data_IF_030577125208
#
_entry.id   IF_030577125208
#
_cell.length_a   1.000
_cell.length_b   1.000
_cell.length_c   1.000
_cell.angle_alpha   90.00
_cell.angle_beta   90.00
_cell.angle_gamma   90.00
#
_symmetry.space_group_name_H-M   'P 1'
#
loop_
_entity.id
_entity.type
_entity.pdbx_description
1 polymer ?
#
# COMPACT_ATOMS: atom_id res chain seq x y z
N UNK A 1 6.71 0.65 15.44
CA UNK A 1 5.48 -0.07 15.43
C UNK A 1 5.56 -0.86 14.47
N UNK A 2 6.35 -1.53 13.71
CA UNK A 2 6.95 -2.30 12.61
C UNK A 2 6.14 -3.84 13.28
N UNK A 3 5.26 -4.51 11.98
CA UNK A 3 4.77 -5.80 12.29
C UNK A 3 3.89 -5.85 13.06
N UNK A 4 3.27 -5.09 14.15
CA UNK A 4 2.41 -5.47 14.96
C UNK A 4 1.24 -5.70 14.44
N UNK A 5 0.56 -6.80 14.92
CA UNK A 5 -0.66 -7.08 14.48
C UNK A 5 -1.69 -6.42 14.32
N UNK A 6 -2.76 -5.79 13.55
CA UNK A 6 -3.81 -5.74 13.43
C UNK A 6 -4.78 -6.26 13.98
N UNK A 7 -4.61 -7.80 12.80
CA UNK A 7 -5.74 -8.62 13.11
C UNK A 7 -5.01 -9.74 12.52
N UNK A 8 -5.45 -11.54 13.15
CA UNK A 8 -5.11 -12.72 12.29
C UNK A 8 -5.93 -13.20 12.74
N UNK A 9 -6.37 -14.36 11.82
CA UNK A 9 -6.77 -15.60 11.85
C UNK A 9 -6.34 -17.07 11.20
N UNK A 10 -7.26 -17.90 10.64
CA UNK A 10 -6.90 -18.98 10.29
C UNK A 10 -6.38 -18.74 8.54
N UNK A 11 -6.78 -17.51 8.30
CA UNK A 11 -7.09 -16.93 6.82
C UNK A 11 -6.30 -15.77 6.61
N UNK A 12 -6.28 -14.42 7.27
CA UNK A 12 -5.90 -13.48 7.16
C UNK A 12 -5.12 -13.25 8.47
N UNK A 13 -4.15 -12.74 7.84
CA UNK A 13 -3.11 -11.81 8.79
C UNK A 13 -3.11 -10.24 7.89
N UNK A 14 -3.47 -9.47 9.18
CA UNK A 14 -3.50 -7.74 8.55
C UNK A 14 -1.78 -7.57 9.70
N UNK A 15 -1.66 -6.51 9.49
CA UNK A 15 -0.24 -5.60 10.07
C UNK A 15 -0.33 -4.66 9.89
N UNK A 16 -0.71 -3.45 10.95
CA UNK A 16 -0.53 -2.05 11.01
C UNK A 16 1.09 -1.69 10.16
N UNK A 17 0.72 -0.72 9.22
CA UNK A 17 1.52 0.12 8.34
C UNK A 17 1.87 1.46 8.86
N UNK A 18 0.49 2.50 8.33
CA UNK A 18 0.96 3.68 8.86
C UNK A 18 -0.19 4.24 9.80
N UNK A 19 -0.10 4.67 10.76
CA UNK A 19 -1.63 5.51 11.70
C UNK A 19 -1.70 6.66 11.29
N UNK A 20 -2.53 7.43 10.50
CA UNK A 20 -2.54 8.36 10.07
C UNK A 20 -3.46 9.18 11.46
N UNK A 21 -4.39 8.70 12.62
CA UNK A 21 -5.15 9.64 13.15
C UNK A 21 -4.96 8.44 14.59
N UNK A 22 -5.29 8.78 15.25
CA UNK A 22 -5.31 7.70 16.43
C UNK A 22 -5.38 8.67 18.02
N UNK A 23 -6.26 8.62 19.20
CA UNK A 23 -7.15 9.76 19.79
C UNK A 23 -5.97 8.28 21.02
N UNK A 24 -7.03 7.22 21.18
CA UNK A 24 -6.86 6.06 22.44
C UNK A 24 -6.74 4.71 21.44
N UNK A 25 -6.84 4.66 20.33
CA UNK A 25 -6.59 3.49 19.63
C UNK A 25 -6.69 4.09 17.85
N UNK A 26 -5.83 3.52 17.15
CA UNK A 26 -6.18 3.98 15.95
C UNK A 26 -7.51 3.78 14.71
N UNK A 27 -7.76 5.19 14.70
CA UNK A 27 -9.00 5.45 13.85
C UNK A 27 -9.26 5.36 12.40
N UNK A 28 -8.13 5.81 11.58
CA UNK A 28 -7.74 6.21 10.52
C UNK A 28 -6.49 5.40 9.88
N UNK A 29 -6.13 4.59 9.52
CA UNK A 29 -4.37 3.94 9.17
C UNK A 29 -4.90 3.06 8.19
N UNK A 30 -3.49 2.89 7.30
CA UNK A 30 -3.60 1.39 6.54
C UNK A 30 -2.43 0.83 7.88
N UNK A 31 -2.86 -0.14 6.42
CA UNK A 31 -2.72 -1.87 7.37
C UNK A 31 -2.44 -2.86 6.06
N UNK A 32 -1.18 -3.73 6.26
CA UNK A 32 -0.66 -4.39 4.66
C UNK A 32 -1.08 -6.04 5.02
N UNK A 33 -1.51 -6.75 3.88
CA UNK A 33 -1.37 -8.24 4.10
C UNK A 33 -0.19 -8.61 4.11
N UNK A 34 0.32 -10.32 4.25
CA UNK A 34 1.40 -11.05 4.15
C UNK A 34 1.78 -10.88 2.74
N UNK A 35 1.21 -10.52 2.21
CA UNK A 35 1.58 -10.35 0.42
C UNK A 35 2.11 -8.73 -0.44
N UNK A 36 2.06 -7.77 1.27
CA UNK A 36 2.43 -6.30 1.19
C UNK A 36 1.10 -5.85 0.16
N UNK A 37 -0.10 -6.42 0.20
CA UNK A 37 -1.08 -5.81 -0.76
C UNK A 37 -1.46 -4.53 0.62
N UNK A 38 -1.65 -3.61 0.23
CA UNK A 38 -2.02 -2.32 0.82
C UNK A 38 -3.64 -2.09 1.20
N UNK A 39 -3.87 -1.58 2.27
CA UNK A 39 -5.51 -0.97 2.56
C UNK A 39 -5.59 -0.12 3.62
N UNK A 40 -6.29 0.40 3.04
CA UNK A 40 -7.16 2.07 3.84
C UNK A 40 -7.91 1.18 5.05
N UNK A 41 -7.70 1.71 6.21
CA UNK A 41 -8.58 1.13 7.54
C UNK A 41 -9.17 2.37 8.68
N UNK A 42 -10.56 2.49 8.32
CA UNK A 42 -11.23 2.75 9.24
C UNK A 42 -12.45 2.82 10.38
N UNK A 43 -12.12 3.34 11.35
CA UNK A 43 -13.08 2.69 12.52
C UNK A 43 -14.37 3.67 12.41
N UNK A 44 -15.19 2.88 11.90
CA UNK A 44 -16.58 3.44 11.59
C UNK A 44 -18.17 3.34 13.10
N UNK A 45 -17.56 2.22 13.84
CA UNK A 45 -18.66 2.37 14.87
C UNK A 45 -17.56 1.71 16.23
N UNK A 46 -18.16 2.16 17.44
CA UNK A 46 -17.27 1.60 18.78
C UNK A 46 -18.91 1.70 19.61
N UNK A 47 -19.57 2.04 19.56
CA UNK A 47 -20.87 2.13 20.43
C UNK A 47 -21.17 0.95 21.15
N UNK A 48 -21.48 -0.02 20.52
CA UNK A 48 -21.44 -1.32 20.88
C UNK A 48 -20.53 -2.37 20.76
N UNK A 49 -19.77 -2.37 19.55
CA UNK A 49 -18.58 -3.45 19.43
C UNK A 49 -18.11 -2.66 19.01
N UNK A 50 -16.26 -2.51 18.36
CA UNK A 50 -15.37 -1.68 17.87
C UNK A 50 -15.58 -2.24 15.91
N UNK A 51 -16.14 -1.47 15.29
CA UNK A 51 -16.19 -1.98 13.80
C UNK A 51 -15.00 -0.88 12.92
N UNK A 52 -13.88 -2.16 12.23
CA UNK A 52 -13.43 -1.26 11.14
C UNK A 52 -13.97 -2.01 10.07
N UNK A 53 -13.83 -1.01 8.76
CA UNK A 53 -13.97 -0.59 7.38
C UNK A 53 -12.73 -0.66 6.68
N UNK A 54 -12.34 -1.78 5.97
CA UNK A 54 -11.06 -1.95 5.27
C UNK A 54 -11.18 -1.92 3.66
N UNK A 55 -10.78 -1.16 2.77
CA UNK A 55 -10.49 -1.17 1.36
C UNK A 55 -9.39 -1.33 1.17
N UNK A 56 -9.15 -2.29 -0.21
CA UNK A 56 -7.74 -2.21 -0.83
C UNK A 56 -7.66 -0.74 -1.46
N UNK A 57 -6.24 -0.14 -1.38
CA UNK A 57 -5.66 1.02 -1.67
C UNK A 57 -4.46 1.11 -2.33
N UNK A 58 -3.58 1.81 -2.84
CA UNK A 58 -2.47 2.09 -3.43
C UNK A 58 -1.85 3.15 -2.32
N UNK A 59 -0.53 3.65 -2.48
CA UNK A 59 0.13 4.58 -2.16
C UNK A 59 -0.08 5.77 -2.65
N UNK A 60 -0.19 5.75 -3.69
CA UNK A 60 -0.80 7.14 -4.46
C UNK A 60 -2.41 7.68 -4.11
N UNK A 61 -3.34 6.57 -4.09
CA UNK A 61 -4.43 6.97 -3.28
C UNK A 61 -4.48 7.48 -2.11
N UNK A 62 -3.60 6.96 -1.04
CA UNK A 62 -2.87 7.82 0.26
C UNK A 62 -2.32 9.11 0.01
N UNK A 63 -1.48 8.89 -0.64
CA UNK A 63 -1.05 10.43 -0.90
C UNK A 63 -2.04 11.47 -1.83
N UNK A 64 -3.37 10.97 -2.61
CA UNK A 64 -3.94 11.67 -2.69
C UNK A 64 -4.95 12.28 -2.01
N UNK A 65 -4.80 11.40 -1.01
CA UNK A 65 -6.32 11.61 0.18
C UNK A 65 -5.59 12.43 1.23
N UNK A 66 -4.33 12.61 1.51
CA UNK A 66 -3.26 13.35 2.05
C UNK A 66 -3.42 14.69 1.35
N UNK A 67 -3.27 15.41 -0.30
CA UNK A 67 -3.11 16.20 -0.77
C UNK A 67 -4.45 16.77 -1.37
N UNK A 68 -5.49 16.29 -0.55
CA UNK A 68 -6.79 16.80 -0.46
C UNK A 68 -7.44 16.66 -2.12
N UNK A 69 -6.74 15.77 -2.86
CA UNK A 69 -6.83 15.26 -4.66
C UNK A 69 -7.96 13.95 -4.59
N UNK A 70 -8.11 12.98 -3.40
CA UNK A 70 -8.60 12.37 -3.11
C UNK A 70 -9.74 12.49 -1.73
N UNK A 71 -11.05 12.05 -1.91
CA UNK A 71 -11.73 12.49 -0.87
C UNK A 71 -11.58 10.74 -0.22
N UNK A 72 -11.48 10.43 1.33
CA UNK A 72 -11.45 9.21 2.09
C UNK A 72 -12.55 8.21 1.51
N UNK A 73 -14.02 8.93 0.95
CA UNK A 73 -15.34 8.12 0.82
C UNK A 73 -14.77 7.48 -0.44
N UNK A 74 -14.73 8.64 -1.90
CA UNK A 74 -14.26 7.98 -3.04
C UNK A 74 -13.49 6.63 -3.05
N UNK A 75 -12.47 6.57 -2.21
CA UNK A 75 -12.10 5.35 -1.72
C UNK A 75 -12.59 4.07 -1.62
N UNK A 76 -13.83 4.23 -0.53
CA UNK A 76 -14.49 3.02 0.02
C UNK A 76 -15.58 2.93 -1.08
N UNK A 77 -15.91 3.82 -2.06
CA UNK A 77 -17.25 3.78 -3.13
C UNK A 77 -16.35 2.81 -3.84
N UNK A 78 -15.26 3.17 -4.76
CA UNK A 78 -14.51 2.65 -6.40
C UNK A 78 -13.93 1.25 -5.81
N UNK A 79 -14.52 -0.03 -5.32
CA UNK A 79 -14.50 -0.83 -5.22
C UNK A 79 -15.20 -1.85 -4.71
N UNK A 80 -15.31 -3.43 -4.89
CA UNK A 80 -16.13 -4.50 -5.28
C UNK A 80 -16.18 -4.90 -3.88
N UNK A 81 -14.93 -5.15 -2.94
CA UNK A 81 -15.25 -5.94 -1.69
C UNK A 81 -14.62 -4.88 -0.35
N UNK A 82 -15.06 -5.47 0.60
CA UNK A 82 -15.02 -4.39 1.78
C UNK A 82 -14.63 -5.77 2.94
N UNK A 83 -13.36 -5.40 3.41
CA UNK A 83 -13.49 -6.42 5.09
C UNK A 83 -13.48 -5.58 6.32
N UNK A 84 -14.54 -6.20 7.13
CA UNK A 84 -15.07 -5.55 8.16
C UNK A 84 -14.73 -6.62 9.30
N UNK A 85 -13.76 -5.97 10.08
CA UNK A 85 -13.42 -6.29 11.02
C UNK A 85 -14.23 -5.99 12.44
N UNK A 86 -14.80 -6.72 13.42
CA UNK A 86 -15.38 -6.64 14.67
C UNK A 86 -15.01 -7.02 15.54
N UNK A 87 -14.54 -5.97 16.81
CA UNK A 87 -13.97 -6.35 18.30
C UNK A 87 -14.96 -6.22 18.88
N UNK A 88 -15.25 -7.38 19.66
CA UNK A 88 -16.26 -7.29 21.16
C UNK A 88 -15.68 -8.20 22.14
N UNK A 89 -15.33 -7.57 23.38
CA UNK A 89 -14.72 -8.34 24.16
C UNK A 89 -13.35 -8.88 24.01
N UNK A 90 -12.76 -7.94 23.43
CA UNK A 90 -11.51 -8.27 22.94
C UNK A 90 -10.82 -9.54 21.78
N UNK A 91 -12.41 -9.97 21.28
CA UNK A 91 -12.35 -11.05 20.48
C UNK A 91 -12.41 -10.09 19.06
N UNK A 92 -11.54 -10.56 17.84
CA UNK A 92 -12.03 -10.17 16.56
C UNK A 92 -12.26 -10.78 15.51
N UNK A 93 -13.17 -11.06 14.58
CA UNK A 93 -13.28 -11.48 13.59
C UNK A 93 -13.44 -10.79 12.54
N UNK A 94 -13.18 -10.70 11.17
CA UNK A 94 -12.80 -10.68 9.77
C UNK A 94 -13.81 -11.51 8.94
N UNK A 95 -14.84 -10.31 8.59
CA UNK A 95 -15.29 -11.07 7.48
C UNK A 95 -15.30 -10.09 5.73
N UNK A 96 -15.55 -10.53 4.96
CA UNK A 96 -15.48 -10.39 3.42
C UNK A 96 -17.10 -9.52 2.93
N UNK A 97 -17.32 -8.53 2.54
CA UNK A 97 -18.87 -8.01 2.25
C UNK A 97 -18.53 -7.58 0.61
N UNK A 98 -19.48 -7.97 -0.07
CA UNK A 98 -20.03 -7.28 -1.46
C UNK A 98 -20.61 -5.83 -1.19
N UNK A 99 -20.92 -5.89 -2.33
CA UNK A 99 -21.60 -4.23 -2.32
C UNK A 99 -23.04 -4.40 -2.00
N UNK A 100 -23.88 -5.49 -1.87
CA UNK A 100 -25.49 -5.23 -1.79
C UNK A 100 -25.32 -5.94 -0.30
N UNK A 101 -24.28 -5.85 0.28
CA UNK A 101 -24.38 -6.67 2.14
C UNK A 101 -23.67 -5.17 3.00
N UNK A 102 -22.91 -4.80 2.51
CA UNK A 102 -21.97 -3.47 2.99
C UNK A 102 -23.02 -2.62 3.17
N UNK A 103 -23.08 -1.81 4.07
CA UNK A 103 -23.70 -0.90 4.87
C UNK A 103 -22.77 0.78 4.30
N UNK A 104 -23.14 1.64 3.53
CA UNK A 104 -22.76 2.88 3.26
C UNK A 104 -22.42 3.79 4.67
N UNK A 105 -23.61 3.89 5.28
CA UNK A 105 -23.37 4.49 6.93
C UNK A 105 -21.70 4.16 7.55
N UNK A 106 -21.08 3.05 7.44
CA UNK A 106 -19.71 2.69 7.93
C UNK A 106 -18.82 3.27 7.25
N UNK A 107 -19.19 3.64 5.90
CA UNK A 107 -17.88 4.70 5.15
C UNK A 107 -17.43 6.19 5.62
N UNK A 108 -16.68 6.42 5.68
CA UNK A 108 -15.97 7.61 5.78
C UNK A 108 -16.94 9.12 5.24
N UNK A 109 -17.12 9.73 5.81
CA UNK A 109 -18.50 11.35 5.30
C UNK A 109 -18.14 11.44 4.07
N UNK A 110 -18.89 11.75 3.25
CA UNK A 110 -18.91 12.26 1.69
C UNK A 110 -18.34 13.12 1.00
N UNK A 111 -18.13 14.23 2.33
CA UNK A 111 -17.51 15.65 2.02
C UNK A 111 -15.92 15.61 3.66
N UNK A 112 -15.78 14.78 3.58
CA UNK A 112 -14.47 14.54 4.55
C UNK A 112 -12.76 14.48 3.73
N UNK A 113 -12.34 15.46 3.79
CA UNK A 113 -11.23 15.57 3.24
C UNK A 113 -10.18 15.09 4.66
N UNK A 114 -8.71 14.33 4.60
CA UNK A 114 -8.12 14.09 5.41
C UNK A 114 -7.42 15.41 5.41
N UNK A 115 -7.58 16.91 6.40
CA UNK A 115 -6.76 17.42 6.54
C UNK A 115 -5.26 17.68 7.16
N UNK A 116 -4.68 16.54 5.97
CA UNK A 116 -2.98 16.34 6.65
C UNK A 116 -2.44 18.14 6.56
N UNK A 117 -1.58 18.39 7.43
CA UNK A 117 -0.60 18.88 7.25
C UNK A 117 0.69 18.55 6.41
N UNK A 118 1.23 19.65 6.30
CA UNK A 118 2.83 19.62 5.29
C UNK A 118 3.52 18.56 5.80
N UNK A 119 4.03 18.33 7.27
CA UNK A 119 4.97 17.68 8.08
C UNK A 119 3.87 16.22 8.04
N UNK A 120 2.61 16.30 8.47
CA UNK A 120 2.47 14.60 8.12
C UNK A 120 2.40 13.85 6.73
N UNK A 121 2.24 14.87 5.57
CA UNK A 121 2.11 14.15 4.29
C UNK A 121 3.84 14.11 4.66
N UNK A 122 4.86 14.82 5.02
CA UNK A 122 6.13 14.47 4.88
C UNK A 122 6.74 12.84 5.74
N UNK A 123 6.15 13.06 6.53
CA UNK A 123 6.26 11.99 7.56
C UNK A 123 6.06 10.53 6.72
N UNK A 124 4.75 10.44 6.42
CA UNK A 124 4.31 9.89 5.27
C UNK A 124 5.12 9.10 4.27
N UNK A 125 5.43 10.08 3.41
CA UNK A 125 6.63 9.91 2.20
C UNK A 125 7.81 9.58 2.15
N UNK A 126 8.30 9.97 3.74
CA UNK A 126 9.45 9.38 4.62
C UNK A 126 9.20 7.97 4.49
N UNK A 127 8.23 7.75 5.31
CA UNK A 127 7.36 5.77 5.73
C UNK A 127 7.43 5.03 4.33
N UNK A 128 6.87 5.37 3.57
CA UNK A 128 7.09 4.87 2.31
C UNK A 128 8.26 4.70 1.63
N UNK A 129 9.55 5.40 1.21
CA UNK A 129 10.53 5.53 1.02
C UNK A 129 11.32 4.99 1.69
N UNK A 130 11.55 4.90 3.31
CA UNK A 130 12.31 3.74 4.43
C UNK A 130 12.17 2.36 3.80
N UNK A 131 10.75 2.07 3.60
CA UNK A 131 10.01 0.96 3.45
C UNK A 131 10.76 0.34 2.10
N UNK A 132 10.47 1.19 1.08
CA UNK A 132 11.06 0.75 -0.20
C UNK A 132 12.57 0.33 -0.15
N UNK A 133 13.69 1.58 0.34
CA UNK A 133 15.14 1.06 1.03
C UNK A 133 15.24 0.26 1.54
N UNK A 134 14.24 -0.04 3.06
CA UNK A 134 14.27 -1.12 4.04
C UNK A 134 14.67 -2.50 2.76
N UNK A 135 13.84 -3.03 2.12
CA UNK A 135 13.51 -4.19 1.13
C UNK A 135 14.92 -4.18 0.25
N UNK A 136 15.32 -3.17 -0.25
CA UNK A 136 16.75 -2.99 -0.97
C UNK A 136 18.15 -3.42 -0.03
N UNK A 137 18.28 -2.90 1.02
CA UNK A 137 19.12 -2.95 1.90
C UNK A 137 19.01 -4.72 2.83
N UNK A 138 17.78 -5.24 2.34
CA UNK A 138 17.55 -7.07 2.69
C UNK A 138 18.37 -7.57 1.52
N UNK A 139 18.50 -7.26 0.11
CA UNK A 139 18.38 -8.35 -0.83
C UNK A 139 20.09 -7.49 -0.87
N UNK A 140 21.08 -7.60 -0.88
CA UNK A 140 22.23 -7.06 -1.02
C UNK A 140 23.25 -7.55 -1.70
N UNK A 141 23.49 -8.83 -1.86
CA UNK A 141 23.51 -10.23 -3.61
C UNK A 141 22.85 -10.81 -4.05
N UNK A 142 23.44 -10.90 -5.31
CA UNK A 142 22.61 -12.01 -6.00
C UNK A 142 23.29 -12.65 -6.89
N UNK A 143 22.80 -13.87 -7.60
CA UNK A 143 23.40 -14.23 -8.50
C UNK A 143 23.24 -14.12 -10.06
N UNK A 144 24.36 -13.38 -10.46
CA UNK A 144 24.72 -12.17 -11.71
C UNK A 144 24.78 -13.29 -12.64
N UNK A 145 23.98 -13.75 -13.34
CA UNK A 145 24.12 -14.67 -14.96
C UNK A 145 25.23 -14.43 -16.08
N UNK A 146 25.61 -12.90 -16.08
CA UNK A 146 26.91 -12.62 -16.78
C UNK A 146 28.48 -13.16 -16.15
N UNK A 147 28.30 -12.64 -14.76
CA UNK A 147 29.55 -12.71 -13.93
C UNK A 147 29.74 -14.41 -14.07
N UNK A 148 28.54 -15.16 -13.87
CA UNK A 148 27.96 -16.46 -13.54
C UNK A 148 28.46 -16.81 -11.56
N UNK A 149 28.78 -15.73 -11.03
CA UNK A 149 28.23 -15.65 -9.93
C UNK A 149 27.99 -14.75 -9.07
N UNK A 150 27.86 -15.32 -7.37
CA UNK A 150 27.35 -13.74 -6.55
C UNK A 150 27.99 -12.94 -6.38
N UNK A 151 27.69 -11.73 -6.73
CA UNK A 151 28.04 -10.63 -6.61
C UNK A 151 27.21 -9.42 -5.49
N UNK A 152 27.77 -8.43 -5.04
CA UNK A 152 26.74 -7.14 -4.39
C UNK A 152 25.89 -6.35 -6.17
N UNK A 153 24.46 -5.71 -5.35
CA UNK A 153 24.10 -5.45 -6.04
C UNK A 153 24.11 -4.16 -5.91
N UNK A 154 23.89 -2.91 -7.03
CA UNK A 154 23.44 -1.59 -7.09
C UNK A 154 22.66 -1.38 -7.52
N UNK A 155 21.56 -1.09 -6.25
CA UNK A 155 20.43 -0.21 -6.76
C UNK A 155 20.15 1.13 -7.55
N UNK A 156 19.21 1.31 -8.38
CA UNK A 156 19.08 2.21 -9.05
C UNK A 156 17.82 2.53 -9.86
N UNK A 157 16.85 3.08 -10.87
CA UNK A 157 16.35 3.77 -11.29
C UNK A 157 16.44 3.55 -13.07
N UNK A 158 15.76 2.95 -13.89
CA UNK A 158 16.06 3.11 -15.63
C UNK A 158 14.26 3.31 -15.93
N UNK A 159 14.19 3.93 -16.62
CA UNK A 159 13.39 4.83 -17.83
C UNK A 159 13.09 3.46 -18.76
N UNK A 160 11.41 3.27 -18.53
CA UNK A 160 11.13 1.82 -19.96
C UNK A 160 9.96 2.51 -20.15
N UNK A 161 9.68 1.96 -21.61
CA UNK A 161 8.27 2.29 -22.34
C UNK A 161 7.90 0.50 -22.39
N UNK A 162 6.40 0.79 -21.96
CA UNK A 162 5.06 -0.70 -22.05
C UNK A 162 4.24 -0.03 -22.73
N UNK A 163 3.50 -1.00 -23.30
CA UNK A 163 2.14 -0.77 -23.78
C UNK A 163 1.63 -1.02 -22.92
N UNK A 164 0.04 -0.07 -22.76
CA UNK A 164 -1.05 -0.26 -21.86
C UNK A 164 -2.34 -0.15 -22.69
N UNK A 165 -3.24 -0.50 -22.86
CA UNK A 165 -4.59 -0.31 -24.00
C UNK A 165 -4.06 -0.13 -25.27
N UNK A 166 -3.12 -0.51 -25.62
CA UNK A 166 -2.75 0.06 -27.39
C UNK A 166 -1.81 1.23 -27.24
N UNK A 167 -1.61 2.07 -25.85
CA UNK A 167 -0.82 3.53 -25.78
C UNK A 167 0.05 2.95 -25.36
N UNK A 168 1.55 3.36 -25.95
CA UNK A 168 2.90 3.68 -25.10
C UNK A 168 2.84 4.52 -23.90
N UNK A 169 3.02 3.96 -22.76
CA UNK A 169 3.21 4.53 -21.54
C UNK A 169 4.81 4.58 -20.88
N UNK A 170 5.75 5.26 -20.39
CA UNK A 170 6.81 5.59 -19.86
C UNK A 170 6.86 5.17 -18.57
N UNK A 171 7.70 4.86 -18.01
CA UNK A 171 7.52 4.75 -16.81
C UNK A 171 8.79 4.57 -16.47
N UNK A 172 9.17 4.95 -15.02
CA UNK A 172 10.25 4.31 -13.86
C UNK A 172 10.30 3.06 -13.22
N UNK A 173 11.42 2.37 -13.11
CA UNK A 173 11.04 0.76 -12.89
C UNK A 173 12.83 0.69 -11.68
N UNK A 174 12.58 0.09 -11.20
CA UNK A 174 13.55 0.03 -10.00
C UNK A 174 14.37 -1.21 -11.16
N UNK A 175 15.47 -0.87 -10.72
CA UNK A 175 16.84 -1.94 -11.70
C UNK A 175 17.97 -1.96 -10.62
N UNK A 176 18.14 -3.47 -10.81
CA UNK A 176 19.18 -4.16 -9.50
C UNK A 176 20.58 -4.68 -10.58
N UNK A 177 21.69 -3.58 -10.15
CA UNK A 177 22.97 -3.84 -11.35
C UNK A 177 23.92 -4.59 -10.50
N UNK A 178 24.96 -5.52 -11.12
CA UNK A 178 25.52 -5.95 -10.71
C UNK A 178 26.67 -4.92 -10.34
N UNK A 179 27.57 -5.14 -9.37
CA UNK A 179 28.56 -4.14 -9.19
C UNK A 179 29.79 -4.50 -9.77
N UNK A 180 30.10 -5.53 -10.51
CA UNK A 180 31.32 -6.06 -11.29
C UNK A 180 31.09 -5.91 -12.65
N UNK A 181 30.01 -6.30 -13.09
CA UNK A 181 30.36 -5.95 -15.23
C UNK A 181 29.11 -5.36 -15.23
N UNK A 182 28.49 -3.97 -14.17
CA UNK A 182 27.24 -3.44 -14.39
C UNK A 182 26.44 -3.86 -15.26
N UNK A 183 25.74 -5.06 -15.67
CA UNK A 183 24.58 -5.72 -15.90
C UNK A 183 23.34 -5.51 -15.13
N UNK A 184 22.20 -5.95 -15.65
CA UNK A 184 21.25 -5.73 -15.39
C UNK A 184 20.79 -6.98 -14.24
N UNK A 185 20.50 -7.22 -12.73
CA UNK A 185 20.26 -8.48 -12.44
C UNK A 185 18.71 -8.31 -11.98
N UNK A 186 18.28 -9.91 -11.86
CA UNK A 186 17.02 -10.07 -11.09
C UNK A 186 16.46 -10.84 -10.16
N UNK A 187 16.92 -10.32 -8.98
CA UNK A 187 16.64 -10.66 -7.44
C UNK A 187 15.15 -10.61 -7.49
N UNK A 188 15.01 -11.63 -6.36
CA UNK A 188 13.56 -12.29 -6.16
C UNK A 188 13.09 -11.15 -5.65
N UNK A 189 11.44 -10.71 -6.17
CA UNK A 189 10.65 -9.63 -5.63
C UNK A 189 10.63 -8.67 -6.12
N UNK A 190 11.80 -8.39 -7.48
CA UNK A 190 12.34 -6.99 -8.08
C UNK A 190 10.85 -7.08 -9.15
N UNK A 191 10.78 -7.76 -9.83
CA UNK A 191 9.49 -8.16 -11.05
C UNK A 191 8.02 -7.70 -10.13
N UNK A 192 7.75 -8.28 -8.87
CA UNK A 192 6.84 -7.86 -8.13
C UNK A 192 6.88 -6.42 -7.72
N UNK A 193 8.07 -5.68 -7.24
CA UNK A 193 7.98 -4.40 -7.23
C UNK A 193 7.83 -3.75 -8.56
N UNK A 194 8.62 -4.02 -9.82
CA UNK A 194 8.14 -3.17 -11.07
C UNK A 194 6.81 -3.42 -11.48
N UNK A 195 6.51 -4.13 -10.98
CA UNK A 195 4.92 -4.04 -11.79
C UNK A 195 3.80 -3.17 -10.57
N UNK A 196 4.33 -3.14 -9.06
CA UNK A 196 3.30 -1.86 -8.05
C UNK A 196 3.99 -1.01 -8.68
N UNK A 197 4.85 -0.67 -9.17
CA UNK A 197 5.54 0.47 -9.20
C UNK A 197 4.51 1.51 -10.65
N UNK A 198 4.85 0.42 -11.21
CA UNK A 198 4.58 0.64 -13.07
C UNK A 198 2.33 0.95 -12.85
N UNK A 199 1.97 -0.13 -12.09
CA UNK A 199 0.49 0.03 -11.93
C UNK A 199 -0.05 1.70 -10.94
N UNK A 200 1.27 1.69 -10.46
CA UNK A 200 1.14 3.21 -9.13
C UNK A 200 1.23 4.71 -10.20
N UNK A 201 2.19 4.43 -11.32
CA UNK A 201 2.64 5.15 -12.06
C UNK A 201 1.06 5.47 -13.28
N UNK A 202 0.52 4.36 -13.69
CA UNK A 202 -0.16 4.83 -14.55
C UNK A 202 -1.64 5.30 -13.66
N UNK A 203 -1.70 4.69 -12.98
CA UNK A 203 -3.21 4.92 -11.72
C UNK A 203 -3.05 6.86 -11.67
N UNK A 204 -1.80 6.97 -11.23
CA UNK A 204 -0.96 8.50 -11.26
C UNK A 204 -1.54 9.19 -12.40
N UNK A 205 -1.35 8.56 -13.84
CA UNK A 205 -1.64 9.43 -14.65
C UNK A 205 -2.29 9.80 -15.76
N UNK A 206 -3.73 8.61 -14.79
CA UNK A 206 -4.76 8.13 -15.58
C UNK A 206 -6.03 8.36 -14.87
N UNK A 207 -5.84 8.54 -13.49
CA UNK A 207 -6.91 8.57 -12.64
C UNK A 207 -7.31 9.99 -11.87
N UNK A 208 -6.53 10.45 -12.29
CA UNK A 208 -6.91 12.52 -12.12
C UNK A 208 -7.61 12.87 -13.49
N UNK A 209 -8.37 12.60 -13.82
CA UNK A 209 -9.14 13.19 -15.53
C UNK A 209 -10.96 12.61 -15.13
#
# INVERSE_FOLDING_TARGET
>A
MRNKIFYQDTKYAFYYDYIFFEIYRPIFFSCKDQNNQLYLTTLCDDRKEFRWIMVKTSENQLIDIMKNKLTMYEVYVNTDKWWIIKEKHGIKKCKIYTKEQVNELDFPTKRGYFDADKDELKDYLSHIQNEKEYHMKKVKRNFCINCRKETDIMWGKAERTTNIKGKPFDYLETVAVCKECGQEMNPHGLIDLNIKELEEQYQKTYRNK
#
